data_IF_423974919450
#
_entry.id   IF_423974919450
#
_cell.length_a   1.000
_cell.length_b   1.000
_cell.length_c   1.000
_cell.angle_alpha   90.00
_cell.angle_beta   90.00
_cell.angle_gamma   90.00
#
_symmetry.space_group_name_H-M   'P 1'
#
loop_
_entity.id
_entity.type
_entity.pdbx_description
1 polymer ?
#
# COMPACT_ATOMS: atom_id res chain seq x y z
N UNK A 1 17.83 -2.16 -2.85
CA UNK A 1 17.44 -2.82 -1.09
C UNK A 1 15.96 -3.81 -1.98
N UNK A 2 16.39 -5.00 -1.29
CA UNK A 2 15.37 -6.05 -1.21
C UNK A 2 14.34 -5.21 -0.09
N UNK A 3 14.22 -4.89 1.00
CA UNK A 3 13.62 -4.11 1.80
C UNK A 3 14.28 -2.57 2.08
N UNK A 4 12.88 -1.97 1.83
CA UNK A 4 13.12 -0.64 2.09
C UNK A 4 12.08 -0.39 3.56
N UNK A 5 11.78 -1.57 4.08
CA UNK A 5 10.54 -1.29 5.54
C UNK A 5 9.39 -0.92 5.08
N UNK A 6 9.37 0.07 5.40
CA UNK A 6 7.88 0.98 5.93
C UNK A 6 7.07 0.91 4.83
N UNK A 7 7.25 1.25 3.90
CA UNK A 7 5.96 0.70 2.13
C UNK A 7 5.44 -0.63 2.49
N UNK A 8 5.85 -1.60 2.95
CA UNK A 8 5.62 -3.20 3.07
C UNK A 8 4.65 -3.43 4.39
N UNK A 9 4.90 -2.51 5.17
CA UNK A 9 4.02 -2.49 6.90
C UNK A 9 2.37 -2.15 6.11
N UNK A 10 2.53 -1.34 5.05
CA UNK A 10 1.28 -0.73 4.79
C UNK A 10 -0.14 -1.42 3.31
N UNK A 11 0.99 -2.49 2.89
CA UNK A 11 0.73 -3.06 1.88
C UNK A 11 0.29 -4.43 1.97
N UNK A 12 -0.93 -4.92 1.51
CA UNK A 12 -0.89 -6.57 1.43
C UNK A 12 -1.52 -6.91 -0.18
N UNK A 13 -0.04 -7.76 -0.38
CA UNK A 13 -0.07 -8.40 -1.90
C UNK A 13 -1.57 -9.13 -2.31
N UNK A 14 -1.70 -8.14 -3.44
CA UNK A 14 -3.20 -8.50 -4.05
C UNK A 14 -4.31 -8.27 -4.08
N UNK A 15 -4.23 -7.24 -2.52
CA UNK A 15 -5.59 -6.88 -1.99
C UNK A 15 -5.44 -5.61 -1.72
N UNK A 16 -4.50 -5.11 -1.53
CA UNK A 16 -4.03 -3.46 -1.23
C UNK A 16 -3.33 -2.60 -2.26
N UNK A 17 -2.20 -3.62 -2.71
CA UNK A 17 -1.53 -3.19 -3.82
C UNK A 17 -0.55 -4.34 -4.35
N UNK A 18 0.30 -4.36 -5.01
CA UNK A 18 1.29 -5.57 -5.73
C UNK A 18 2.61 -5.17 -5.33
N UNK A 19 3.33 -6.24 -4.74
CA UNK A 19 4.92 -6.20 -4.49
C UNK A 19 5.77 -6.78 -4.76
N UNK A 20 7.00 -5.72 -5.68
CA UNK A 20 7.82 -6.48 -6.73
C UNK A 20 8.78 -6.45 -6.17
N UNK A 21 9.65 -7.86 -6.55
CA UNK A 21 11.39 -8.00 -6.26
C UNK A 21 11.83 -7.02 -7.18
N UNK A 22 12.94 -6.41 -6.69
CA UNK A 22 13.55 -5.14 -7.16
C UNK A 22 14.32 -5.57 -8.27
N UNK A 23 13.59 -5.81 -9.30
CA UNK A 23 14.33 -6.32 -10.72
C UNK A 23 13.52 -5.81 -11.46
N UNK A 24 13.63 -5.25 -12.83
CA UNK A 24 13.04 -4.94 -13.65
C UNK A 24 11.77 -5.89 -14.32
N UNK A 25 11.60 -7.32 -14.43
CA UNK A 25 10.89 -7.73 -14.88
C UNK A 25 9.44 -7.87 -13.78
N UNK A 26 9.70 -7.91 -12.75
CA UNK A 26 9.23 -8.26 -11.54
C UNK A 26 8.18 -6.67 -11.44
N UNK A 27 8.96 -6.00 -11.72
CA UNK A 27 7.96 -4.79 -11.73
C UNK A 27 6.90 -4.25 -13.12
N UNK A 28 7.62 -4.77 -14.21
CA UNK A 28 6.97 -4.60 -15.29
C UNK A 28 6.01 -5.48 -15.47
N UNK A 29 5.92 -6.49 -14.62
CA UNK A 29 4.90 -7.50 -14.95
C UNK A 29 3.44 -6.86 -13.90
N UNK A 30 3.83 -6.32 -12.86
CA UNK A 30 3.03 -5.73 -11.94
C UNK A 30 2.25 -4.59 -12.22
N UNK A 31 3.05 -3.82 -13.14
CA UNK A 31 2.76 -2.65 -13.90
C UNK A 31 1.48 -2.97 -14.96
N UNK A 32 2.07 -3.91 -15.88
CA UNK A 32 1.03 -5.06 -16.53
C UNK A 32 -0.70 -5.24 -16.17
N UNK A 33 -0.31 -6.03 -15.20
CA UNK A 33 -1.67 -6.19 -14.48
C UNK A 33 -2.33 -5.23 -13.96
N UNK A 34 -2.07 -4.41 -13.60
CA UNK A 34 -2.80 -2.64 -12.82
C UNK A 34 -3.13 -1.76 -14.44
N UNK A 35 -2.53 -1.87 -15.67
CA UNK A 35 -2.96 -0.88 -16.61
C UNK A 35 -4.02 -2.36 -17.49
N UNK A 36 -3.90 -3.60 -17.68
CA UNK A 36 -4.68 -4.53 -17.79
C UNK A 36 -5.75 -4.42 -17.61
N UNK A 37 -5.87 -4.53 -15.98
CA UNK A 37 -7.50 -4.84 -15.38
C UNK A 37 -7.11 -2.87 -14.15
N UNK A 38 -8.18 -2.41 -15.23
CA UNK A 38 -8.34 -1.21 -14.30
C UNK A 38 -9.42 -1.32 -13.12
N UNK A 39 -10.53 -2.17 -12.88
CA UNK A 39 -11.22 -2.48 -12.21
C UNK A 39 -10.14 -3.16 -10.46
N UNK A 40 -9.79 -3.62 -11.22
CA UNK A 40 -8.75 -4.06 -9.96
C UNK A 40 -7.88 -3.38 -9.90
N UNK A 41 -6.59 -2.53 -10.49
CA UNK A 41 -6.27 -1.44 -9.95
C UNK A 41 -7.17 -0.18 -8.92
N UNK A 42 -8.43 -0.08 -9.78
CA UNK A 42 -9.50 0.60 -8.62
C UNK A 42 -9.76 0.18 -7.38
N UNK A 43 -10.01 -1.34 -6.93
CA UNK A 43 -10.88 -1.55 -5.94
C UNK A 43 -9.16 -2.15 -5.15
N UNK A 44 -8.10 -2.46 -5.33
CA UNK A 44 -7.06 -2.18 -4.72
C UNK A 44 -6.58 -0.47 -4.27
N UNK A 45 -6.74 -0.16 -5.12
CA UNK A 45 -6.48 1.97 -4.39
C UNK A 45 -7.60 1.94 -3.51
N UNK A 46 -8.55 1.84 -3.42
CA UNK A 46 -9.58 2.14 -2.71
C UNK A 46 -9.56 1.43 -1.12
N UNK A 47 -9.26 0.06 -1.67
CA UNK A 47 -9.02 -0.73 -0.13
C UNK A 47 -7.73 -0.67 0.50
N UNK A 48 -6.87 -0.22 -0.45
CA UNK A 48 -5.45 0.52 0.44
C UNK A 48 -5.32 2.29 0.91
N UNK A 49 -6.49 3.01 0.27
CA UNK A 49 -7.00 4.11 1.10
C UNK A 49 -7.50 3.64 2.29
N UNK A 50 -8.48 2.77 2.71
CA UNK A 50 -9.46 2.02 3.40
C UNK A 50 -8.43 2.16 4.59
N UNK A 51 -7.50 1.36 4.28
CA UNK A 51 -6.73 0.41 5.01
C UNK A 51 -5.69 1.68 6.24
N UNK A 52 -5.41 2.31 5.45
CA UNK A 52 -3.93 3.78 5.53
C UNK A 52 -5.10 5.40 6.25
N UNK A 53 -6.63 5.24 6.23
CA UNK A 53 -6.98 6.71 6.36
C UNK A 53 -6.81 7.11 7.62
N UNK A 54 -6.96 6.50 8.78
CA UNK A 54 -6.54 6.51 10.01
C UNK A 54 -4.54 6.82 10.77
N UNK A 55 -4.09 6.77 9.60
CA UNK A 55 -2.83 7.04 9.62
C UNK A 55 -2.58 8.90 9.37
N UNK A 56 -2.90 10.22 10.03
CA UNK A 56 -3.45 11.07 9.97
C UNK A 56 -2.88 11.69 11.37
N UNK A 57 -2.16 12.70 11.07
CA UNK A 57 -1.67 13.37 12.39
C UNK A 57 -2.95 13.99 13.61
N UNK A 58 -4.23 14.06 13.20
CA UNK A 58 -5.37 14.24 14.16
C UNK A 58 -5.30 12.72 15.23
N UNK A 59 -5.54 11.47 14.20
CA UNK A 59 -5.22 9.72 15.04
C UNK A 59 -3.86 10.39 16.00
N UNK A 60 -2.78 10.23 15.50
CA UNK A 60 -1.37 10.33 16.04
C UNK A 60 -1.73 11.46 17.42
N UNK A 61 -1.93 12.76 17.19
CA UNK A 61 -1.85 13.28 18.43
C UNK A 61 -2.94 13.09 19.65
N UNK A 62 -4.47 12.45 19.12
CA UNK A 62 -5.42 11.63 19.95
C UNK A 62 -4.91 10.69 20.57
N UNK A 63 -3.95 9.53 19.93
CA UNK A 63 -2.87 8.82 20.81
C UNK A 63 -1.95 9.30 21.53
N UNK A 64 -1.15 10.35 21.34
CA UNK A 64 -0.19 10.60 22.35
C UNK A 64 -0.81 11.02 23.73
N UNK A 65 -2.14 11.95 23.13
CA UNK A 65 -2.40 12.75 24.49
C UNK A 65 -3.23 11.54 25.29
N UNK A 66 -3.75 10.97 24.73
CA UNK A 66 -4.73 9.95 25.66
C UNK A 66 -4.07 8.79 26.35
N UNK A 67 -2.81 8.51 26.08
CA UNK A 67 -1.90 7.37 26.21
C UNK A 67 -0.76 8.12 27.62
N UNK A 68 -0.90 9.66 27.55
CA UNK A 68 -0.48 10.31 28.85
C UNK A 68 -1.31 10.57 29.74
#
# INVERSE_FOLDING_TARGET
CKDSGGPLEFVTHNETGLIANPNPESIARNLKILINNKKKAKNMGEKGFEKIKNINWKETILKIISNS
#
